data_IF_717688384565
#
_entry.id   IF_717688384565
#
_cell.length_a   1.000
_cell.length_b   1.000
_cell.length_c   1.000
_cell.angle_alpha   90.00
_cell.angle_beta   90.00
_cell.angle_gamma   90.00
#
_symmetry.space_group_name_H-M   'P 1'
#
loop_
_entity.id
_entity.type
_entity.pdbx_description
1 polymer ?
#
# COMPACT_ATOMS: atom_id res chain seq x y z
N UNK A 1 -7.16 -12.79 -9.25
CA UNK A 1 -7.76 -12.07 -8.10
C UNK A 1 -7.10 -11.20 -7.75
N UNK A 2 -7.07 -9.85 -8.51
CA UNK A 2 -6.87 -8.92 -7.89
C UNK A 2 -7.40 -7.82 -6.51
N UNK A 3 -6.60 -8.35 -5.45
CA UNK A 3 -6.60 -7.74 -4.20
C UNK A 3 -6.52 -6.27 -4.53
N UNK A 4 -7.51 -5.25 -3.55
CA UNK A 4 -6.53 -3.95 -3.28
C UNK A 4 -5.57 -3.96 -2.42
N UNK A 5 -5.12 -4.97 -1.50
CA UNK A 5 -3.72 -5.20 -1.09
C UNK A 5 -2.91 -4.87 -1.92
N UNK A 6 -2.77 -6.08 -3.27
CA UNK A 6 -1.72 -6.13 -4.13
C UNK A 6 -1.79 -4.62 -4.88
N UNK A 7 -2.94 -3.85 -5.34
CA UNK A 7 -2.74 -2.18 -5.46
C UNK A 7 -1.22 -1.52 -4.49
N UNK A 8 -2.12 -1.52 -3.23
CA UNK A 8 -1.79 -0.93 -2.57
C UNK A 8 -0.27 -0.91 -2.54
N UNK A 9 0.40 -2.55 -2.37
CA UNK A 9 1.56 -2.79 -2.18
C UNK A 9 2.60 -2.75 -3.55
N UNK A 10 1.58 -2.57 -4.48
CA UNK A 10 2.70 -2.11 -5.55
C UNK A 10 3.08 -1.00 -5.59
N UNK A 11 2.12 0.20 -5.30
CA UNK A 11 2.54 1.43 -5.46
C UNK A 11 3.45 1.98 -4.32
N UNK A 12 3.21 1.08 -3.14
CA UNK A 12 4.64 1.53 -2.20
C UNK A 12 5.77 1.14 -2.17
N UNK A 13 5.55 -0.36 -3.32
CA UNK A 13 7.13 -0.51 -4.02
C UNK A 13 7.86 -0.06 -4.78
N UNK A 14 6.69 0.89 -5.82
CA UNK A 14 7.60 1.93 -6.83
C UNK A 14 8.01 3.48 -5.76
N UNK A 15 7.42 3.70 -4.91
CA UNK A 15 7.39 4.55 -4.24
C UNK A 15 8.77 4.52 -3.68
N UNK A 16 9.27 3.01 -3.25
CA UNK A 16 10.42 3.03 -2.39
C UNK A 16 11.33 2.69 -3.36
N UNK A 17 11.46 2.74 -4.61
CA UNK A 17 12.69 2.99 -5.44
C UNK A 17 13.33 3.89 -5.93
N UNK A 18 12.84 5.19 -5.12
CA UNK A 18 13.48 6.26 -4.58
C UNK A 18 14.13 6.40 -3.04
N UNK A 19 15.97 5.88 -3.21
CA UNK A 19 16.85 6.08 -2.19
C UNK A 19 16.58 6.92 -1.48
N UNK A 20 15.84 8.42 -1.43
CA UNK A 20 15.61 9.67 -0.47
C UNK A 20 14.67 9.13 0.70
N UNK A 21 13.75 8.03 -0.19
CA UNK A 21 12.25 7.77 0.49
C UNK A 21 12.49 6.40 1.80
N UNK A 22 12.46 6.72 2.83
CA UNK A 22 13.02 5.86 4.13
C UNK A 22 11.66 5.22 4.77
N UNK A 23 10.27 5.33 4.53
CA UNK A 23 9.12 5.06 4.76
C UNK A 23 7.80 5.87 3.83
N UNK A 24 6.74 4.92 3.30
CA UNK A 24 5.78 5.49 2.56
C UNK A 24 4.16 4.91 3.35
N UNK A 25 3.59 5.49 3.47
CA UNK A 25 2.29 5.05 3.64
C UNK A 25 1.14 5.27 2.92
N UNK A 26 0.69 4.06 2.07
CA UNK A 26 -0.20 4.54 0.85
C UNK A 26 -1.80 4.00 1.63
N UNK A 27 -2.77 4.57 1.53
CA UNK A 27 -3.84 4.05 1.64
C UNK A 27 -4.77 3.78 0.20
N UNK A 28 -5.48 2.92 -0.14
CA UNK A 28 -6.34 2.86 -1.09
C UNK A 28 -7.70 2.24 -0.70
N UNK A 29 -8.56 3.80 -1.27
CA UNK A 29 -10.12 3.32 -1.31
C UNK A 29 -10.81 2.81 -2.56
N UNK A 30 -11.71 1.96 -2.12
CA UNK A 30 -12.61 1.37 -3.09
C UNK A 30 -14.54 1.95 -2.66
N UNK A 31 -14.55 2.83 -2.70
CA UNK A 31 -15.88 3.70 -2.50
C UNK A 31 -16.74 3.15 -3.65
N UNK A 32 -16.57 1.85 -4.46
CA UNK A 32 -17.81 1.80 -5.40
C UNK A 32 -17.50 -0.06 -4.89
N UNK A 33 -18.02 -0.86 -4.69
CA UNK A 33 -18.11 -2.31 -4.57
C UNK A 33 -19.48 -2.16 -5.36
N UNK A 34 -19.85 -3.08 -6.16
CA UNK A 34 -21.31 -3.22 -7.19
C UNK A 34 -21.55 -4.22 -6.35
N UNK A 35 -21.88 -4.06 -5.03
CA UNK A 35 -22.78 -5.50 -4.51
C UNK A 35 -23.57 -4.98 -3.37
N UNK A 36 -25.19 -5.29 -3.21
CA UNK A 36 -26.35 -4.85 -2.75
C UNK A 36 -26.17 -4.47 -1.33
N UNK A 37 -24.94 -4.00 -0.55
CA UNK A 37 -25.06 -3.88 0.65
C UNK A 37 -24.21 -2.57 0.36
N UNK A 38 -24.38 -1.65 1.70
CA UNK A 38 -24.30 0.22 1.28
C UNK A 38 -23.28 -0.14 2.39
N UNK A 39 -22.33 -0.07 1.71
CA UNK A 39 -21.00 0.36 2.56
C UNK A 39 -20.59 1.28 1.89
N UNK A 40 -20.01 2.28 2.50
CA UNK A 40 -19.74 3.84 1.62
C UNK A 40 -18.35 4.36 1.46
N UNK A 41 -17.55 3.25 1.83
CA UNK A 41 -16.29 3.18 1.51
C UNK A 41 -15.44 1.96 2.39
N UNK A 42 -14.22 1.11 1.13
CA UNK A 42 -13.68 0.35 2.01
C UNK A 42 -12.33 0.86 1.67
N UNK A 43 -11.31 0.84 2.66
CA UNK A 43 -10.01 0.86 2.46
C UNK A 43 -9.14 0.25 2.67
N UNK A 44 -8.05 0.24 2.54
CA UNK A 44 -6.72 -0.70 2.71
C UNK A 44 -5.30 0.21 2.68
N UNK A 45 -5.02 0.22 4.24
CA UNK A 45 -3.73 1.45 4.45
C UNK A 45 -2.39 0.22 4.75
N UNK A 46 -1.12 0.35 3.89
CA UNK A 46 -0.42 -0.06 4.76
C UNK A 46 1.03 0.83 4.67
N UNK A 47 1.64 0.50 5.81
CA UNK A 47 3.05 1.16 6.08
C UNK A 47 4.32 0.43 5.13
N UNK A 48 5.09 0.82 4.48
CA UNK A 48 6.48 0.42 4.27
C UNK A 48 7.54 1.01 4.66
N UNK A 49 8.98 0.44 5.42
CA UNK A 49 10.11 1.06 5.96
C UNK A 49 10.90 0.27 4.66
N UNK A 50 12.19 1.34 4.09
CA UNK A 50 13.01 0.31 3.65
C UNK A 50 13.72 -0.09 4.66
N UNK A 51 14.33 -1.42 4.95
CA UNK A 51 15.09 -1.79 5.84
C UNK A 51 16.80 -0.93 4.67
N UNK A 52 17.19 -0.40 5.95
CA UNK A 52 18.45 0.15 5.70
C UNK A 52 18.94 -1.42 6.50
N UNK A 53 19.78 -1.91 5.35
CA UNK A 53 20.42 -3.09 5.86
C UNK A 53 21.37 -3.07 6.84
N UNK A 54 21.35 -3.80 8.09
CA UNK A 54 22.39 -4.39 8.57
C UNK A 54 23.94 -4.37 7.91
N UNK A 55 24.16 -3.44 7.80
CA UNK A 55 25.44 -3.22 7.38
C UNK A 55 26.24 -3.32 8.33
N UNK A 56 26.31 -4.54 9.23
CA UNK A 56 27.25 -5.52 10.56
C UNK A 56 25.92 -6.33 10.69
N UNK A 57 25.70 -7.46 9.90
CA UNK A 57 25.87 -9.12 10.25
C UNK A 57 26.67 -9.94 8.89
#
# INVERSE_FOLDING_TARGET
MKLIETLASAIAASILEDERIRTTTVTVHKPQAPITVRFDDVAVTISRRKHVGDLFD
#
